data_IF_691722123613
#
_entry.id   IF_691722123613
#
_cell.length_a   1.000
_cell.length_b   1.000
_cell.length_c   1.000
_cell.angle_alpha   90.00
_cell.angle_beta   90.00
_cell.angle_gamma   90.00
#
_symmetry.space_group_name_H-M   'P 1'
#
loop_
_entity.id
_entity.type
_entity.pdbx_description
1 polymer ?
#
# COMPACT_ATOMS: atom_id res chain seq x y z
N UNK A 1 34.39 -24.13 9.47
CA UNK A 1 33.85 -24.03 8.73
C UNK A 1 32.80 -24.60 7.54
N UNK A 2 31.74 -24.69 7.59
CA UNK A 2 30.24 -25.23 7.37
C UNK A 2 30.68 -25.34 5.54
N UNK A 3 30.94 -26.38 4.68
CA UNK A 3 31.03 -26.46 3.40
C UNK A 3 29.82 -25.94 2.99
N UNK A 4 29.64 -24.97 2.10
CA UNK A 4 28.19 -24.64 1.47
C UNK A 4 27.12 -25.78 0.61
N UNK A 5 26.66 -26.02 0.70
CA UNK A 5 25.78 -27.16 0.52
C UNK A 5 25.46 -27.11 -1.45
N UNK A 6 25.75 -28.05 -2.06
CA UNK A 6 25.34 -28.29 -3.18
C UNK A 6 24.65 -27.55 -3.74
N UNK A 7 24.38 -27.04 -4.92
CA UNK A 7 22.90 -26.30 -5.06
C UNK A 7 21.42 -26.92 -5.70
N UNK A 8 21.83 -28.50 -6.08
CA UNK A 8 21.12 -29.28 -6.34
C UNK A 8 20.55 -30.57 -5.39
N UNK A 9 21.57 -30.45 -4.28
CA UNK A 9 21.07 -30.98 -2.76
C UNK A 9 20.18 -29.92 -2.50
N UNK A 10 20.05 -28.82 -2.57
CA UNK A 10 19.32 -27.40 -2.21
C UNK A 10 18.24 -27.16 -2.36
N UNK A 11 18.42 -27.72 -4.12
CA UNK A 11 16.62 -27.81 -4.72
C UNK A 11 15.95 -29.13 -4.44
N UNK A 12 16.41 -30.37 -4.08
CA UNK A 12 16.07 -31.47 -4.40
C UNK A 12 16.16 -32.06 -6.07
N UNK A 13 17.00 -31.77 -6.55
CA UNK A 13 17.21 -32.10 -8.01
C UNK A 13 18.50 -32.64 -8.30
N UNK A 14 18.37 -33.51 -9.67
CA UNK A 14 19.53 -34.03 -10.01
C UNK A 14 20.38 -32.88 -10.92
N UNK A 15 21.41 -33.26 -11.41
CA UNK A 15 21.92 -32.43 -12.34
C UNK A 15 21.43 -32.20 -13.66
N UNK A 16 21.01 -33.34 -13.87
CA UNK A 16 20.38 -33.48 -15.27
C UNK A 16 18.74 -33.36 -15.63
N UNK A 17 18.03 -32.27 -14.31
CA UNK A 17 16.87 -32.27 -14.30
C UNK A 17 16.71 -31.01 -15.56
N UNK A 18 16.09 -30.96 -15.99
CA UNK A 18 15.30 -29.75 -16.53
C UNK A 18 15.00 -28.44 -16.02
N UNK A 19 14.92 -27.67 -16.78
CA UNK A 19 14.57 -26.19 -16.55
C UNK A 19 13.46 -26.20 -15.43
N UNK A 20 12.61 -26.67 -16.36
CA UNK A 20 10.56 -26.85 -15.97
C UNK A 20 10.79 -27.90 -14.19
N UNK A 21 11.87 -28.80 -14.61
CA UNK A 21 11.76 -29.15 -13.12
C UNK A 21 12.21 -28.41 -11.79
N UNK A 22 13.30 -27.91 -12.13
CA UNK A 22 14.31 -26.86 -11.42
C UNK A 22 13.33 -25.88 -10.75
N UNK A 23 12.29 -25.58 -11.89
CA UNK A 23 11.22 -24.16 -11.54
C UNK A 23 10.49 -24.78 -10.84
N UNK A 24 9.87 -26.15 -10.86
CA UNK A 24 8.42 -26.47 -10.11
C UNK A 24 9.44 -26.97 -8.61
N UNK A 25 10.67 -27.74 -8.45
CA UNK A 25 11.04 -27.67 -7.11
C UNK A 25 11.18 -26.49 -6.25
N UNK A 26 11.63 -25.50 -6.95
CA UNK A 26 12.21 -23.76 -6.69
C UNK A 26 10.75 -23.38 -5.81
N UNK A 27 9.45 -23.66 -6.82
CA UNK A 27 8.04 -23.36 -6.00
C UNK A 27 7.85 -23.83 -4.77
N UNK A 28 7.99 -25.29 -5.03
CA UNK A 28 7.36 -25.89 -3.77
C UNK A 28 8.40 -25.71 -2.57
N UNK A 29 9.24 -25.65 -2.39
CA UNK A 29 10.00 -25.24 -1.39
C UNK A 29 10.47 -23.87 -1.10
N UNK A 30 10.14 -22.42 -2.14
CA UNK A 30 9.72 -21.29 -1.22
C UNK A 30 8.17 -21.33 -1.13
N UNK A 31 7.24 -21.96 -1.58
CA UNK A 31 6.26 -21.92 -0.21
C UNK A 31 6.01 -22.71 0.74
N UNK A 32 7.24 -23.79 1.02
CA UNK A 32 7.05 -23.98 2.45
C UNK A 32 8.07 -23.25 3.66
N UNK A 33 9.33 -22.83 2.63
CA UNK A 33 9.97 -21.66 3.92
C UNK A 33 9.16 -20.44 3.56
N UNK A 34 8.60 -19.88 3.09
CA UNK A 34 7.82 -18.77 2.97
C UNK A 34 7.96 -18.15 4.19
N UNK A 35 8.52 -16.48 5.04
CA UNK A 35 8.59 -16.44 6.03
C UNK A 35 7.21 -16.21 6.49
N UNK A 36 5.77 -15.84 5.81
CA UNK A 36 4.56 -15.51 6.19
C UNK A 36 4.10 -16.16 6.61
N UNK A 37 4.71 -17.89 6.19
CA UNK A 37 3.72 -19.40 6.38
C UNK A 37 4.60 -19.85 6.95
N UNK A 38 5.69 -20.06 7.19
CA UNK A 38 6.51 -20.56 8.00
C UNK A 38 7.13 -20.08 9.33
N UNK A 39 6.66 -19.54 10.15
CA UNK A 39 7.50 -19.07 11.47
C UNK A 39 8.68 -19.60 12.15
N UNK A 40 8.90 -20.89 11.81
CA UNK A 40 10.36 -21.58 12.33
C UNK A 40 11.95 -20.66 12.56
N UNK A 41 12.38 -20.43 13.04
CA UNK A 41 13.54 -19.91 13.04
C UNK A 41 14.34 -20.02 11.63
N UNK A 42 14.32 -21.39 11.48
CA UNK A 42 15.14 -21.47 10.49
C UNK A 42 14.61 -21.45 8.80
N UNK A 43 13.55 -20.87 8.78
CA UNK A 43 12.89 -20.79 7.64
C UNK A 43 13.58 -19.70 6.75
N UNK A 44 14.17 -18.45 7.34
CA UNK A 44 14.89 -17.45 6.86
C UNK A 44 16.46 -18.05 6.21
N UNK A 45 16.63 -18.53 6.44
CA UNK A 45 18.25 -19.19 5.72
C UNK A 45 17.82 -20.37 4.98
N UNK A 46 17.19 -21.19 5.48
CA UNK A 46 16.76 -21.85 3.97
C UNK A 46 15.93 -21.25 2.81
N UNK A 47 15.33 -20.40 2.94
CA UNK A 47 14.90 -19.32 1.55
C UNK A 47 16.06 -18.89 1.00
N UNK A 48 16.64 -18.20 1.92
CA UNK A 48 18.01 -17.69 1.10
C UNK A 48 18.93 -18.83 -0.14
N UNK A 49 19.01 -19.92 0.54
CA UNK A 49 19.62 -21.19 0.29
C UNK A 49 19.18 -21.25 -0.83
N UNK A 50 17.72 -21.71 -0.71
CA UNK A 50 16.81 -22.37 -2.02
C UNK A 50 17.29 -20.70 -3.26
N UNK A 51 16.68 -19.83 -3.17
CA UNK A 51 17.05 -18.32 -3.71
C UNK A 51 18.02 -18.72 -4.56
N UNK A 52 18.73 -18.52 -3.55
CA UNK A 52 20.75 -18.54 -4.28
C UNK A 52 20.63 -19.65 -5.18
N UNK A 53 20.59 -21.16 -4.83
CA UNK A 53 20.60 -22.35 -5.52
C UNK A 53 20.01 -22.26 -7.14
N UNK A 54 18.25 -21.43 -6.93
CA UNK A 54 17.60 -21.11 -8.12
C UNK A 54 17.84 -20.50 -9.00
N UNK A 55 18.61 -19.20 -8.57
CA UNK A 55 18.88 -18.19 -9.29
C UNK A 55 20.70 -18.40 -10.26
N UNK A 56 21.21 -19.69 -9.66
CA UNK A 56 22.30 -19.95 -10.40
C UNK A 56 21.94 -21.55 -11.51
N UNK A 57 20.99 -21.93 -10.56
CA UNK A 57 20.69 -23.51 -11.68
C UNK A 57 19.32 -23.01 -12.82
N UNK A 58 18.74 -21.79 -12.91
CA UNK A 58 17.66 -21.73 -13.66
C UNK A 58 18.00 -20.78 -14.86
N UNK A 59 19.43 -20.48 -14.41
CA UNK A 59 20.13 -19.76 -15.90
C UNK A 59 21.43 -20.98 -16.72
N UNK A 60 20.87 -21.27 -18.00
CA UNK A 60 22.30 -21.85 -18.71
C UNK A 60 23.78 -21.61 -18.62
N UNK A 61 23.55 -20.67 -18.48
CA UNK A 61 25.45 -20.12 -18.72
C UNK A 61 25.89 -19.89 -17.29
N UNK A 62 25.13 -19.80 -16.14
CA UNK A 62 25.26 -19.65 -14.71
C UNK A 62 25.36 -21.37 -14.30
N UNK A 63 24.29 -22.05 -14.75
CA UNK A 63 24.28 -23.15 -14.13
C UNK A 63 25.82 -24.43 -15.03
N UNK A 64 25.69 -24.12 -16.35
CA UNK A 64 26.88 -24.16 -16.98
C UNK A 64 28.84 -24.07 -16.17
N UNK A 65 28.96 -22.67 -15.72
CA UNK A 65 29.52 -22.13 -15.10
C UNK A 65 30.09 -22.72 -13.75
N UNK A 66 29.11 -23.17 -13.22
CA UNK A 66 29.03 -23.67 -11.71
C UNK A 66 29.11 -25.13 -11.73
N UNK A 67 28.72 -25.91 -12.93
CA UNK A 67 29.20 -27.10 -12.77
C UNK A 67 30.52 -27.80 -13.38
N UNK A 68 31.09 -26.58 -13.80
CA UNK A 68 32.97 -26.15 -13.99
C UNK A 68 33.62 -26.28 -13.36
N UNK A 69 33.02 -25.38 -12.31
CA UNK A 69 33.99 -24.81 -11.11
C UNK A 69 33.51 -24.49 -9.64
N UNK A 70 32.35 -25.59 -9.57
CA UNK A 70 31.26 -25.61 -8.36
C UNK A 70 31.08 -24.07 -7.77
N UNK A 71 31.35 -23.67 -6.38
CA UNK A 71 30.62 -22.57 -5.46
C UNK A 71 31.60 -21.35 -6.10
N UNK A 72 32.85 -21.57 -6.45
CA UNK A 72 34.29 -20.79 -6.53
C UNK A 72 34.09 -20.21 -8.36
N UNK A 73 33.21 -20.29 -8.85
CA UNK A 73 33.07 -19.88 -10.19
C UNK A 73 31.61 -19.13 -10.15
N UNK A 74 30.91 -18.77 -9.15
CA UNK A 74 29.93 -18.31 -9.06
C UNK A 74 29.87 -17.07 -8.12
N UNK A 75 30.76 -17.55 -6.91
CA UNK A 75 30.89 -16.63 -5.79
C UNK A 75 31.47 -15.19 -6.11
N UNK A 76 32.42 -15.18 -7.12
CA UNK A 76 33.43 -13.98 -7.89
C UNK A 76 32.89 -13.18 -8.28
N UNK A 77 31.27 -13.17 -8.51
CA UNK A 77 30.33 -11.91 -9.26
C UNK A 77 29.50 -11.64 -7.90
N UNK A 78 29.86 -11.80 -7.09
CA UNK A 78 28.14 -11.37 -6.36
C UNK A 78 28.88 -11.20 -4.96
N UNK A 79 29.12 -10.07 -4.01
CA UNK A 79 29.33 -9.95 -2.44
C UNK A 79 27.85 -10.46 -1.87
N UNK A 80 28.12 -10.66 -0.73
CA UNK A 80 26.95 -10.73 0.27
C UNK A 80 25.81 -9.43 0.67
N UNK A 81 27.20 -8.33 0.45
CA UNK A 81 26.02 -6.72 0.52
C UNK A 81 25.22 -6.60 -0.49
N UNK A 82 25.06 -7.33 -1.81
CA UNK A 82 24.30 -6.78 -2.56
C UNK A 82 22.84 -7.62 -2.65
N UNK A 83 23.00 -9.09 -1.76
CA UNK A 83 21.62 -9.52 -0.68
C UNK A 83 21.08 -8.96 0.17
N UNK A 84 21.62 -8.64 1.09
CA UNK A 84 21.62 -7.77 2.14
C UNK A 84 21.11 -6.52 2.66
N UNK A 85 21.15 -5.57 1.70
CA UNK A 85 20.90 -4.50 1.42
C UNK A 85 19.07 -4.95 1.17
N UNK A 86 18.56 -5.85 1.20
CA UNK A 86 17.15 -5.82 0.93
C UNK A 86 16.05 -6.14 1.98
N UNK A 87 16.15 -5.91 3.13
CA UNK A 87 15.73 -5.95 4.44
C UNK A 87 14.66 -5.03 4.40
N UNK A 88 13.97 -4.74 3.32
CA UNK A 88 12.74 -3.93 3.40
C UNK A 88 11.63 -3.80 2.20
N UNK A 89 11.48 -4.01 1.32
CA UNK A 89 10.68 -4.14 0.01
C UNK A 89 10.02 -5.27 -0.49
N UNK A 90 9.30 -5.35 -0.62
CA UNK A 90 8.46 -6.85 -1.21
C UNK A 90 8.92 -7.85 -1.95
N UNK A 91 8.62 -9.10 -1.92
CA UNK A 91 9.35 -10.10 -3.23
C UNK A 91 9.09 -9.58 -4.49
N UNK A 92 8.18 -8.44 -4.95
CA UNK A 92 8.30 -8.28 -6.66
C UNK A 92 9.99 -6.97 -7.22
N UNK A 93 10.35 -5.94 -6.12
CA UNK A 93 11.38 -5.34 -6.40
C UNK A 93 12.76 -5.95 -6.02
N UNK A 94 12.85 -7.45 -5.63
CA UNK A 94 13.96 -8.18 -5.15
C UNK A 94 14.16 -8.94 -5.99
N UNK A 95 12.94 -9.46 -7.11
CA UNK A 95 13.18 -10.38 -8.67
C UNK A 95 13.55 -9.21 -9.60
N UNK A 96 13.12 -7.99 -9.67
CA UNK A 96 13.41 -6.92 -10.43
C UNK A 96 14.91 -6.84 -10.28
N UNK A 97 15.33 -6.59 -9.35
CA UNK A 97 17.11 -6.08 -9.33
C UNK A 97 18.20 -7.36 -9.22
N UNK A 98 17.40 -8.42 -9.11
CA UNK A 98 18.62 -9.52 -9.10
C UNK A 98 18.89 -10.22 -10.91
N UNK A 99 17.35 -10.08 -11.24
CA UNK A 99 17.32 -10.84 -13.07
C UNK A 99 16.99 -9.85 -14.03
N UNK A 100 17.89 -8.86 -13.76
CA UNK A 100 17.74 -7.24 -14.64
C UNK A 100 19.13 -7.15 -14.80
N UNK A 101 20.13 -7.73 -14.36
CA UNK A 101 21.52 -6.98 -14.83
C UNK A 101 22.23 -8.19 -15.28
N UNK A 102 21.82 -8.30 -16.29
CA UNK A 102 22.83 -9.23 -17.24
C UNK A 102 22.16 -8.95 -18.77
N UNK A 103 22.73 -8.38 -19.51
CA UNK A 103 22.94 -7.58 -21.08
C UNK A 103 21.82 -6.65 -21.11
N UNK A 104 22.88 -5.61 -22.23
CA UNK A 104 23.16 -4.01 -22.40
C UNK A 104 21.60 -3.81 -22.69
N UNK A 105 20.80 -3.21 -21.79
CA UNK A 105 20.03 -2.18 -22.33
C UNK A 105 19.71 -1.06 -21.43
N UNK A 106 19.86 -0.03 -21.91
CA UNK A 106 19.41 1.19 -21.28
C UNK A 106 17.82 1.15 -20.78
N UNK A 107 17.77 1.04 -19.20
CA UNK A 107 16.58 1.20 -19.00
C UNK A 107 16.32 2.51 -19.63
N UNK A 108 15.09 2.39 -19.97
CA UNK A 108 13.97 3.66 -20.88
C UNK A 108 13.29 3.31 -19.20
N UNK A 109 13.59 4.00 -18.14
CA UNK A 109 12.60 4.18 -16.97
C UNK A 109 11.70 5.03 -17.23
N UNK A 110 10.78 5.14 -17.84
CA UNK A 110 9.78 6.15 -18.35
C UNK A 110 9.94 7.00 -17.20
N UNK A 111 10.10 7.51 -17.61
CA UNK A 111 9.90 9.15 -16.20
C UNK A 111 8.61 9.34 -15.56
N UNK A 112 8.80 8.81 -14.14
CA UNK A 112 7.65 8.88 -13.50
C UNK A 112 7.02 9.95 -13.02
N UNK A 113 5.99 10.34 -12.77
CA UNK A 113 5.62 11.99 -12.05
C UNK A 113 5.81 11.55 -10.69
N UNK A 114 5.84 12.54 -10.05
CA UNK A 114 5.71 12.59 -8.45
C UNK A 114 4.07 12.02 -7.60
N UNK A 115 4.29 11.18 -6.92
CA UNK A 115 2.64 11.31 -5.88
C UNK A 115 2.04 12.90 -5.73
N UNK A 116 1.33 12.58 -5.67
CA UNK A 116 0.33 13.76 -4.78
C UNK A 116 -0.22 13.07 -3.15
N UNK A 117 -0.24 14.11 -2.25
CA UNK A 117 -0.39 13.75 -1.10
C UNK A 117 -1.98 14.34 -0.95
N UNK A 118 -3.55 13.62 -0.83
CA UNK A 118 -4.23 14.67 -0.01
C UNK A 118 -5.01 14.05 0.78
N UNK A 119 -5.34 14.94 1.73
CA UNK A 119 -5.96 14.48 3.23
C UNK A 119 -7.27 14.94 3.27
N UNK A 120 -7.93 14.15 3.45
CA UNK A 120 -9.59 13.92 3.96
C UNK A 120 -9.85 13.36 5.38
N UNK A 121 -11.37 13.80 5.68
CA UNK A 121 -11.64 13.19 7.08
C UNK A 121 -13.01 12.76 6.78
N UNK A 122 -13.56 11.86 6.96
CA UNK A 122 -15.15 11.35 6.87
C UNK A 122 -15.67 11.27 8.45
N UNK A 123 -16.99 10.99 8.12
CA UNK A 123 -17.67 10.74 9.16
C UNK A 123 -18.17 9.47 9.61
N UNK A 124 -18.60 8.51 10.59
CA UNK A 124 -18.77 7.21 10.57
C UNK A 124 -20.44 7.34 9.75
N UNK A 125 -21.29 8.08 9.66
CA UNK A 125 -22.37 8.16 8.63
C UNK A 125 -21.99 7.91 7.32
N UNK A 126 -20.83 8.91 7.03
CA UNK A 126 -19.92 8.78 5.44
C UNK A 126 -19.88 7.32 5.56
N UNK A 127 -18.73 6.72 6.33
CA UNK A 127 -18.42 4.70 6.18
C UNK A 127 -19.36 3.95 6.67
N UNK A 128 -20.63 4.02 7.02
CA UNK A 128 -22.18 3.49 6.72
C UNK A 128 -22.50 3.37 5.06
N UNK A 129 -22.58 4.60 4.58
CA UNK A 129 -23.09 4.61 3.27
C UNK A 129 -22.20 4.94 2.23
N UNK A 130 -21.07 4.91 2.28
CA UNK A 130 -19.75 5.78 1.54
C UNK A 130 -20.35 6.53 1.22
N UNK A 131 -18.91 7.52 0.12
CA UNK A 131 -19.04 8.66 0.19
C UNK A 131 -18.68 8.82 -1.37
N UNK A 132 -19.37 9.77 -2.46
CA UNK A 132 -18.33 10.22 -3.46
C UNK A 132 -18.31 11.64 -3.69
N UNK A 133 -16.46 12.05 -3.53
CA UNK A 133 -15.91 13.24 -3.35
C UNK A 133 -15.26 13.53 -4.67
N UNK A 134 -15.86 14.89 -5.02
CA UNK A 134 -14.79 15.85 -6.06
C UNK A 134 -13.93 16.09 -5.21
N UNK A 135 -12.87 16.18 -5.86
CA UNK A 135 -11.63 17.05 -5.21
C UNK A 135 -10.42 17.96 -6.25
N UNK A 136 -10.54 19.53 -6.34
CA UNK A 136 -9.76 19.93 -7.33
C UNK A 136 -8.35 20.32 -6.88
N UNK A 137 -7.92 19.27 -7.63
CA UNK A 137 -6.39 19.08 -7.37
C UNK A 137 -5.21 20.32 -8.31
N UNK A 138 -5.02 20.65 -7.21
CA UNK A 138 -3.70 21.42 -8.33
C UNK A 138 -2.46 20.74 -8.24
N UNK A 139 -1.73 20.66 -9.24
CA UNK A 139 -1.13 19.70 -10.08
C UNK A 139 -0.08 20.01 -10.95
N UNK A 140 1.00 19.21 -11.54
CA UNK A 140 1.37 19.62 -12.78
C UNK A 140 0.64 19.49 -14.09
N UNK A 141 -0.01 20.07 -14.75
CA UNK A 141 -0.55 19.31 -15.31
C UNK A 141 -0.03 18.90 -16.99
N UNK A 142 -0.23 18.18 -18.35
CA UNK A 142 0.20 18.59 -19.74
C UNK A 142 -0.19 20.11 -20.06
N UNK A 143 0.54 20.05 -21.02
CA UNK A 143 0.54 21.77 -21.57
C UNK A 143 -0.57 21.67 -22.69
N UNK A 144 -2.16 22.10 -22.51
CA UNK A 144 -2.88 21.92 -23.67
C UNK A 144 -2.73 22.64 -25.19
N UNK A 145 -1.99 23.69 -24.81
CA UNK A 145 -1.23 24.31 -26.02
C UNK A 145 -0.44 23.33 -26.89
N UNK A 146 0.48 22.73 -26.17
CA UNK A 146 2.14 22.03 -27.31
C UNK A 146 1.18 20.59 -26.88
N UNK A 147 0.52 20.48 -25.81
CA UNK A 147 0.25 18.47 -26.17
C UNK A 147 1.31 17.82 -25.46
N UNK A 148 1.66 18.56 -24.14
CA UNK A 148 2.84 17.85 -23.94
C UNK A 148 4.37 17.53 -24.59
N UNK A 149 4.36 18.53 -25.63
CA UNK A 149 5.79 18.44 -27.25
C UNK A 149 7.08 19.41 -26.12
N UNK A 150 5.86 20.02 -25.62
CA UNK A 150 6.83 21.38 -25.06
C UNK A 150 7.78 22.18 -26.53
N UNK A 151 6.86 22.23 -27.42
CA UNK A 151 7.47 22.94 -28.71
C UNK A 151 6.39 23.84 -28.90
N UNK A 152 6.38 24.56 -29.77
CA UNK A 152 5.48 25.77 -30.07
C UNK A 152 4.44 25.21 -31.20
N UNK A 153 3.23 25.34 -31.10
CA UNK A 153 2.36 24.72 -32.06
C UNK A 153 2.26 24.42 -32.99
N UNK A 154 2.29 23.20 -34.15
CA UNK A 154 2.95 23.29 -35.00
C UNK A 154 4.31 22.87 -35.36
N UNK A 155 5.01 23.19 -34.24
CA UNK A 155 6.75 22.84 -34.95
C UNK A 155 6.80 21.46 -33.83
N UNK A 156 8.05 20.63 -34.21
CA UNK A 156 7.64 19.26 -33.94
C UNK A 156 9.47 19.63 -32.96
N UNK A 157 10.08 18.46 -32.45
CA UNK A 157 11.49 18.30 -31.89
C UNK A 157 12.09 17.95 -33.20
N UNK A 158 13.36 18.61 -33.11
CA UNK A 158 14.13 17.99 -34.37
C UNK A 158 15.60 17.01 -33.73
N UNK A 159 15.47 15.69 -34.26
CA UNK A 159 16.53 15.00 -33.57
C UNK A 159 17.94 15.39 -33.50
N UNK A 160 18.65 15.23 -32.78
CA UNK A 160 19.35 15.96 -32.13
C UNK A 160 20.38 15.04 -33.54
N UNK A 161 21.50 16.15 -33.91
CA UNK A 161 22.52 15.56 -34.96
C UNK A 161 23.79 15.28 -34.25
N UNK A 162 24.19 15.45 -32.80
CA UNK A 162 25.26 15.57 -32.48
C UNK A 162 24.63 13.63 -31.87
N UNK A 163 23.76 13.41 -31.49
CA UNK A 163 23.55 11.90 -31.10
C UNK A 163 22.89 10.83 -32.36
N UNK A 164 22.51 11.58 -32.86
CA UNK A 164 21.84 10.99 -33.84
C UNK A 164 20.34 10.31 -33.51
N UNK A 165 19.74 10.48 -32.36
CA UNK A 165 18.42 10.50 -31.66
C UNK A 165 18.80 9.58 -30.73
N UNK A 166 20.05 8.81 -30.06
CA UNK A 166 20.37 7.90 -29.15
C UNK A 166 20.88 8.28 -28.21
N UNK A 167 20.70 10.12 -28.01
CA UNK A 167 20.68 10.48 -26.52
C UNK A 167 21.63 10.29 -25.70
N UNK A 168 22.90 9.73 -26.38
CA UNK A 168 23.88 9.43 -25.69
C UNK A 168 25.31 9.54 -26.59
N UNK A 169 26.35 9.82 -26.35
CA UNK A 169 27.64 9.90 -27.08
C UNK A 169 28.66 8.96 -26.54
N UNK A 170 29.58 8.08 -27.77
CA UNK A 170 30.10 7.18 -26.92
C UNK A 170 31.70 8.29 -26.77
N UNK A 171 32.27 8.21 -25.33
CA UNK A 171 33.59 8.64 -25.32
C UNK A 171 34.68 7.45 -25.14
N UNK A 172 35.77 7.43 -26.56
CA UNK A 172 36.46 6.70 -26.13
C UNK A 172 37.77 7.16 -25.27
N UNK A 173 37.98 6.67 -24.27
CA UNK A 173 39.60 7.15 -23.60
C UNK A 173 40.70 5.60 -23.64
N UNK A 174 41.43 6.81 -24.48
CA UNK A 174 42.96 5.92 -24.76
C UNK A 174 43.57 5.12 -23.61
N UNK A 175 43.90 4.30 -22.73
CA UNK A 175 44.86 4.04 -21.72
C UNK A 175 46.16 3.63 -21.99
N UNK A 176 47.01 3.76 -23.25
CA UNK A 176 47.73 3.08 -23.76
C UNK A 176 47.72 1.93 -23.86
N UNK A 177 47.42 0.53 -23.44
CA UNK A 177 47.46 -0.50 -23.75
C UNK A 177 45.88 -1.35 -23.75
N UNK A 178 45.25 -0.45 -23.49
CA UNK A 178 43.16 -1.04 -23.75
C UNK A 178 42.88 0.85 -24.05
N UNK A 179 41.53 0.89 -24.64
CA UNK A 179 40.78 1.58 -24.58
C UNK A 179 39.30 1.31 -24.31
N UNK A 180 38.95 2.23 -23.41
CA UNK A 180 37.85 1.96 -22.82
C UNK A 180 36.97 3.00 -23.43
N UNK A 181 35.50 2.50 -23.96
CA UNK A 181 34.26 3.01 -24.50
C UNK A 181 33.29 3.30 -23.10
N UNK A 182 33.36 4.71 -23.01
CA UNK A 182 32.31 4.93 -22.20
C UNK A 182 31.07 5.75 -22.70
N UNK A 183 30.14 5.44 -22.76
CA UNK A 183 29.24 6.28 -22.91
C UNK A 183 28.23 7.36 -21.91
N UNK A 184 28.30 8.30 -22.45
CA UNK A 184 27.96 9.58 -21.44
C UNK A 184 26.71 10.74 -22.53
N UNK A 185 25.79 11.17 -21.74
CA UNK A 185 24.68 11.97 -22.17
C UNK A 185 25.54 12.57 -22.79
N UNK A 186 24.60 13.01 -24.29
CA UNK A 186 25.16 13.76 -25.30
C UNK A 186 24.49 14.80 -25.30
N UNK A 187 25.74 16.10 -24.89
CA UNK A 187 25.77 17.44 -24.32
C UNK A 187 24.80 18.29 -25.29
N UNK A 188 24.78 18.39 -26.20
CA UNK A 188 23.84 18.84 -26.93
C UNK A 188 22.31 18.86 -26.59
N UNK A 189 22.04 17.75 -26.47
CA UNK A 189 20.28 17.45 -26.23
C UNK A 189 20.48 16.67 -24.46
N UNK A 190 21.23 16.86 -23.53
CA UNK A 190 21.33 16.74 -22.48
C UNK A 190 20.80 15.16 -22.13
N UNK A 191 20.94 14.27 -23.12
CA UNK A 191 20.33 13.19 -22.88
C UNK A 191 18.74 12.37 -23.36
N UNK A 192 17.99 13.74 -23.98
CA UNK A 192 16.96 13.61 -24.67
C UNK A 192 17.03 13.29 -25.88
N UNK A 193 17.96 12.80 -26.87
CA UNK A 193 17.91 12.79 -28.37
C UNK A 193 17.03 13.41 -29.09
N UNK A 194 16.69 14.24 -28.97
CA UNK A 194 15.93 15.66 -29.54
C UNK A 194 16.06 16.92 -29.37
N UNK A 195 16.25 17.81 -29.87
CA UNK A 195 16.10 19.24 -29.67
C UNK A 195 14.64 20.10 -29.83
N UNK A 196 14.55 21.12 -28.92
CA UNK A 196 13.48 22.03 -29.61
C UNK A 196 13.80 23.48 -29.54
N UNK A 197 13.83 23.98 -30.67
CA UNK A 197 13.84 24.50 -31.67
C UNK A 197 12.94 26.00 -31.33
N UNK A 198 11.69 25.96 -31.37
CA UNK A 198 10.78 26.79 -30.74
C UNK A 198 9.92 26.37 -29.80
N UNK A 199 10.71 26.97 -28.50
CA UNK A 199 9.78 26.79 -27.07
C UNK A 199 8.29 26.97 -26.90
N UNK A 200 7.57 26.13 -26.63
CA UNK A 200 6.09 26.58 -26.47
C UNK A 200 6.10 28.06 -25.44
N UNK A 201 5.09 29.03 -25.72
CA UNK A 201 5.11 30.11 -24.98
C UNK A 201 4.48 29.95 -23.33
N UNK A 202 3.91 29.16 -23.29
CA UNK A 202 2.67 28.87 -22.34
C UNK A 202 3.54 28.21 -21.31
N UNK A 203 4.07 26.73 -21.40
CA UNK A 203 4.90 26.10 -20.96
C UNK A 203 6.78 26.16 -20.54
N UNK A 204 6.92 27.38 -21.90
CA UNK A 204 8.19 27.77 -21.73
C UNK A 204 9.14 26.30 -22.14
N UNK A 205 8.80 25.90 -22.70
CA UNK A 205 9.41 24.34 -23.04
C UNK A 205 9.82 22.87 -22.48
N UNK A 206 8.85 23.04 -21.12
CA UNK A 206 8.85 22.26 -20.11
C UNK A 206 7.83 21.10 -20.40
N UNK A 207 6.75 21.17 -21.59
CA UNK A 207 5.90 20.33 -22.26
C UNK A 207 4.07 20.60 -20.89
N UNK A 208 4.53 21.09 -19.69
CA UNK A 208 3.97 20.90 -18.35
C UNK A 208 3.32 22.45 -17.68
N UNK A 209 2.24 22.49 -17.26
CA UNK A 209 2.11 23.75 -16.88
C UNK A 209 1.43 23.14 -15.07
N UNK A 210 1.17 24.65 -13.98
CA UNK A 210 0.73 24.24 -12.99
C UNK A 210 -0.77 24.36 -13.70
N UNK A 211 -1.93 23.47 -13.19
CA UNK A 211 -3.29 23.56 -13.40
C UNK A 211 -4.29 22.90 -12.24
N UNK A 212 -5.38 22.83 -12.75
CA UNK A 212 -6.18 22.64 -11.37
C UNK A 212 -6.92 21.56 -12.27
N UNK A 213 -6.92 19.97 -11.72
CA UNK A 213 -7.50 18.70 -12.35
C UNK A 213 -8.64 18.45 -11.50
N UNK A 214 -9.93 18.62 -11.93
CA UNK A 214 -10.95 17.65 -10.91
C UNK A 214 -10.95 16.38 -11.04
N UNK A 215 -10.62 15.17 -9.99
CA UNK A 215 -10.90 14.10 -10.25
C UNK A 215 -11.86 13.51 -8.55
N UNK A 216 -12.61 13.00 -9.48
CA UNK A 216 -13.82 11.93 -9.03
C UNK A 216 -12.83 10.80 -8.19
N UNK A 217 -13.63 10.45 -6.83
CA UNK A 217 -13.38 9.34 -6.56
C UNK A 217 -14.40 9.20 -5.26
N UNK A 218 -14.42 7.51 -5.18
CA UNK A 218 -15.48 6.80 -4.25
C UNK A 218 -15.00 6.27 -3.17
N UNK A 219 -15.48 6.87 -1.75
CA UNK A 219 -14.76 6.15 -0.57
C UNK A 219 -15.73 4.97 -0.41
N UNK A 220 -15.36 3.33 -0.38
CA UNK A 220 -16.32 2.53 0.13
C UNK A 220 -17.23 2.24 1.26
N UNK A 221 -18.27 2.03 1.33
CA UNK A 221 -19.08 1.80 3.11
C UNK A 221 -17.61 0.67 3.66
N UNK A 222 -17.66 0.99 5.04
CA UNK A 222 -16.88 -0.03 5.81
C UNK A 222 -15.30 0.16 5.81
N UNK A 223 -14.68 1.52 5.27
CA UNK A 223 -13.57 1.43 4.86
C UNK A 223 -13.05 2.51 6.86
N UNK A 224 -11.44 1.90 6.84
CA UNK A 224 -10.82 2.72 7.58
C UNK A 224 -9.76 3.43 7.77
N UNK A 225 -9.56 4.14 8.68
CA UNK A 225 -8.39 5.17 8.49
C UNK A 225 -7.21 4.71 7.83
N UNK A 226 -6.64 5.58 6.91
CA UNK A 226 -5.55 4.76 5.71
C UNK A 226 -5.40 5.55 4.74
N UNK A 227 -4.48 5.08 3.71
CA UNK A 227 -4.12 5.60 2.57
C UNK A 227 -5.14 4.54 1.53
N UNK A 228 -5.44 5.36 0.37
CA UNK A 228 -6.21 5.56 -0.86
C UNK A 228 -5.37 5.80 -2.21
N UNK A 229 -5.28 4.53 -2.77
CA UNK A 229 -4.33 5.20 -3.99
C UNK A 229 -5.24 5.41 -5.00
N UNK A 230 -5.45 6.27 -5.88
CA UNK A 230 -5.87 6.80 -6.97
C UNK A 230 -4.59 6.54 -8.63
N UNK A 231 -4.53 6.16 -9.09
CA UNK A 231 -3.68 5.66 -10.24
C UNK A 231 -3.71 6.48 -11.55
N UNK A 232 -2.40 7.07 -11.41
CA UNK A 232 -1.68 8.17 -12.68
C UNK A 232 -2.39 9.50 -12.52
N UNK A 233 -3.20 9.69 -10.88
CA UNK A 233 -3.73 11.17 -10.84
C UNK A 233 -2.59 11.46 -10.02
N UNK A 234 -1.37 11.78 -9.78
CA UNK A 234 -0.32 12.25 -9.45
C UNK A 234 0.11 13.36 -10.33
N UNK A 235 1.04 13.81 -10.62
CA UNK A 235 1.76 15.16 -11.53
C UNK A 235 1.91 14.20 -12.58
N UNK A 236 1.94 15.01 -13.77
CA UNK A 236 1.80 14.69 -15.07
C UNK A 236 3.34 14.63 -15.29
N UNK A 237 3.69 13.85 -16.38
CA UNK A 237 5.39 14.11 -17.14
C UNK A 237 5.31 13.96 -18.39
N UNK A 238 5.60 14.78 -19.28
CA UNK A 238 5.99 14.54 -20.63
C UNK A 238 6.80 13.58 -21.26
N UNK A 239 5.65 12.63 -21.71
CA UNK A 239 6.51 11.16 -22.69
C UNK A 239 6.88 9.76 -21.47
N UNK A 240 6.25 10.56 -20.43
CA UNK A 240 6.04 9.62 -18.84
C UNK A 240 4.87 8.64 -18.56
N UNK A 241 5.12 8.39 -17.08
CA UNK A 241 3.82 7.59 -16.76
C UNK A 241 3.30 9.05 -15.68
N UNK A 242 2.49 9.07 -15.28
CA UNK A 242 2.04 10.23 -14.24
C UNK A 242 2.02 9.53 -12.69
N UNK A 243 2.36 10.55 -11.92
CA UNK A 243 2.60 9.84 -10.80
C UNK A 243 0.82 9.61 -9.80
N UNK A 244 0.90 9.07 -8.85
CA UNK A 244 -0.10 8.45 -8.17
C UNK A 244 -0.80 9.67 -7.11
N UNK A 245 -2.19 9.10 -7.18
CA UNK A 245 -2.85 10.59 -5.78
C UNK A 245 -2.97 9.47 -4.77
N UNK A 246 -2.37 9.79 -3.43
CA UNK A 246 -2.05 9.15 -2.37
C UNK A 246 -3.69 9.69 -1.48
N UNK A 247 -4.60 9.49 -1.15
CA UNK A 247 -6.07 10.14 -0.34
C UNK A 247 -5.48 9.15 0.80
N UNK A 248 -5.16 10.23 1.93
CA UNK A 248 -4.96 9.82 3.36
C UNK A 248 -6.76 10.05 3.93
N UNK A 249 -7.42 9.22 4.22
CA UNK A 249 -8.69 9.08 4.92
C UNK A 249 -8.53 9.18 6.51
N UNK A 250 -8.89 9.90 7.46
CA UNK A 250 -9.49 9.86 8.38
C UNK A 250 -10.39 10.07 9.29
N UNK A 251 -10.88 8.92 9.87
CA UNK A 251 -12.09 8.72 10.05
C UNK A 251 -12.28 9.27 11.42
N UNK A 252 -13.19 10.67 11.50
CA UNK A 252 -13.52 10.87 12.44
C UNK A 252 -14.11 10.36 13.85
N UNK A 253 -13.80 10.88 14.68
CA UNK A 253 -14.44 10.69 16.16
C UNK A 253 -15.68 10.78 16.06
N UNK A 254 -16.58 10.18 16.68
CA UNK A 254 -18.27 10.23 17.08
C UNK A 254 -18.34 10.57 18.68
N UNK A 255 -19.21 11.48 18.77
CA UNK A 255 -19.84 12.31 19.41
C UNK A 255 -20.10 11.19 20.61
N UNK A 256 -20.94 10.18 20.24
CA UNK A 256 -21.39 9.31 20.99
C UNK A 256 -21.24 7.96 20.97
N UNK A 257 -20.63 7.51 19.06
CA UNK A 257 -19.70 6.15 19.34
C UNK A 257 -19.16 5.74 19.42
N UNK A 258 -18.51 5.18 19.55
CA UNK A 258 -16.76 4.10 19.56
C UNK A 258 -17.11 3.01 18.17
N UNK A 259 -16.35 3.70 17.39
CA UNK A 259 -16.30 1.87 16.51
C UNK A 259 -15.07 0.71 16.64
N UNK A 260 -15.07 0.16 16.54
CA UNK A 260 -14.25 -0.86 16.50
C UNK A 260 -14.66 -2.33 15.72
N UNK A 261 -13.40 -2.13 14.32
CA UNK A 261 -13.79 -2.57 13.22
C UNK A 261 -14.65 -2.89 12.75
N UNK A 262 -16.06 -3.70 13.10
CA UNK A 262 -17.43 -3.82 11.99
C UNK A 262 -18.48 -2.87 13.10
N UNK A 263 -18.07 -3.33 14.67
CA UNK A 263 -18.96 -2.99 15.40
C UNK A 263 -19.51 -2.02 15.84
N UNK A 264 -20.11 -1.21 17.34
CA UNK A 264 -20.79 -0.41 17.45
C UNK A 264 -20.56 0.02 18.48
N UNK A 265 -20.30 1.24 19.53
CA UNK A 265 -20.23 0.40 21.15
C UNK A 265 -20.69 2.03 21.57
N UNK A 266 -22.08 2.52 21.94
CA UNK A 266 -23.25 2.96 22.66
C UNK A 266 -23.16 2.51 24.00
N UNK A 267 -22.86 4.42 24.32
CA UNK A 267 -22.76 4.25 26.30
C UNK A 267 -24.17 4.59 26.14
N UNK A 268 -25.40 4.49 27.11
CA UNK A 268 -26.99 4.55 27.44
C UNK A 268 -27.18 4.87 28.52
N UNK A 269 -26.98 5.85 29.39
CA UNK A 269 -27.66 6.05 30.65
C UNK A 269 -28.71 5.08 30.66
N UNK A 270 -28.75 4.95 31.72
CA UNK A 270 -30.23 4.33 32.40
C UNK A 270 -30.39 4.78 33.88
N UNK A 271 -31.62 5.00 34.61
CA UNK A 271 -31.80 5.45 35.91
C UNK A 271 -31.68 4.14 36.50
N UNK A 272 -31.36 4.44 37.83
CA UNK A 272 -31.27 3.06 39.10
C UNK A 272 -32.76 2.23 38.94
N UNK A 273 -33.81 3.32 39.11
CA UNK A 273 -35.14 2.72 39.51
C UNK A 273 -35.57 1.57 38.08
N UNK A 274 -35.52 2.40 36.52
CA UNK A 274 -35.72 1.58 35.45
C UNK A 274 -34.80 0.56 35.41
N UNK A 275 -33.91 0.24 35.38
CA UNK A 275 -32.85 -0.73 35.42
C UNK A 275 -33.61 -1.80 36.82
N UNK A 276 -33.62 -1.42 37.78
CA UNK A 276 -34.37 -2.17 38.69
C UNK A 276 -35.96 -3.06 38.10
N UNK A 277 -36.75 -2.11 37.76
CA UNK A 277 -38.23 -2.16 37.63
C UNK A 277 -38.36 -2.74 35.96
N UNK A 278 -37.24 -2.66 35.21
CA UNK A 278 -37.10 -2.74 33.46
C UNK A 278 -38.27 -1.66 32.94
N UNK A 279 -37.45 -1.35 31.54
CA UNK A 279 -38.38 -0.44 30.81
C UNK A 279 -38.10 -0.59 29.29
N UNK A 280 -38.61 0.13 28.65
CA UNK A 280 -38.25 0.34 26.86
C UNK A 280 -37.85 1.78 26.33
N UNK A 281 -36.45 2.04 26.47
CA UNK A 281 -36.23 2.94 25.87
C UNK A 281 -35.63 3.01 24.27
N UNK A 282 -35.72 4.26 23.76
CA UNK A 282 -34.98 4.61 22.59
C UNK A 282 -33.75 4.84 22.37
N UNK A 283 -32.72 4.07 21.54
CA UNK A 283 -31.47 4.20 21.51
C UNK A 283 -30.94 4.67 20.06
N UNK A 284 -30.22 5.29 20.19
CA UNK A 284 -29.92 6.21 18.67
C UNK A 284 -28.89 5.10 18.08
N UNK A 285 -28.65 4.91 17.04
CA UNK A 285 -27.93 3.99 15.94
C UNK A 285 -27.43 5.13 14.80
N UNK A 286 -26.55 4.25 14.19
CA UNK A 286 -26.22 5.43 12.64
C UNK A 286 -27.10 5.44 12.27
N UNK A 287 -28.48 4.80 12.06
CA UNK A 287 -29.27 4.79 10.92
C UNK A 287 -30.47 5.79 11.26
N UNK A 288 -30.50 6.21 12.68
CA UNK A 288 -31.86 5.89 13.51
C UNK A 288 -32.01 5.92 14.73
N UNK A 289 -33.01 5.82 15.21
CA UNK A 289 -33.40 5.29 16.68
C UNK A 289 -33.92 3.88 16.89
N UNK A 290 -33.52 2.93 17.54
CA UNK A 290 -34.26 1.78 17.76
C UNK A 290 -35.03 1.13 18.92
N UNK A 291 -35.40 0.79 19.49
CA UNK A 291 -36.21 0.64 20.99
C UNK A 291 -35.98 -0.77 21.32
N UNK A 292 -35.15 -0.55 22.70
CA UNK A 292 -34.56 -1.79 23.29
C UNK A 292 -35.06 -2.08 24.36
N UNK A 293 -35.82 -3.04 24.98
CA UNK A 293 -36.33 -3.00 26.10
C UNK A 293 -34.56 -3.89 27.00
N UNK A 294 -35.52 -3.71 28.04
CA UNK A 294 -34.44 -3.35 29.20
C UNK A 294 -35.52 -4.53 29.99
N UNK A 295 -34.61 -5.27 30.72
CA UNK A 295 -35.15 -6.40 31.53
C UNK A 295 -35.19 -5.67 33.28
N UNK A 296 -36.34 -6.02 33.77
CA UNK A 296 -36.17 -5.82 35.26
C UNK A 296 -34.34 -6.37 36.24
N UNK A 297 -34.29 -5.92 37.09
CA UNK A 297 -32.62 -6.48 37.63
C UNK A 297 -31.54 -6.49 36.79
N UNK A 298 -31.84 -5.49 35.70
CA UNK A 298 -30.45 -5.22 35.11
C UNK A 298 -29.32 -4.59 35.52
N UNK A 299 -28.34 -5.33 35.73
CA UNK A 299 -26.90 -4.68 35.85
C UNK A 299 -25.80 -4.23 35.36
N UNK A 300 -25.26 -2.82 35.89
CA UNK A 300 -24.31 -2.32 35.31
C UNK A 300 -23.59 -2.52 34.23
N UNK A 301 -23.46 -2.19 33.42
CA UNK A 301 -22.29 -2.50 32.26
C UNK A 301 -23.16 -3.35 31.33
N UNK A 302 -24.31 -3.89 31.88
CA UNK A 302 -24.98 -5.17 30.92
C UNK A 302 -24.88 -4.72 29.59
N UNK A 303 -24.70 -5.74 28.81
CA UNK A 303 -24.25 -5.49 27.20
C UNK A 303 -25.48 -5.87 26.19
N UNK A 304 -26.49 -5.29 25.76
CA UNK A 304 -27.34 -5.26 25.09
C UNK A 304 -26.48 -5.11 23.49
N UNK A 305 -26.94 -6.49 22.41
CA UNK A 305 -26.44 -6.31 21.09
C UNK A 305 -27.81 -6.57 20.55
N UNK A 306 -27.65 -4.95 19.27
CA UNK A 306 -28.63 -4.64 18.05
C UNK A 306 -27.61 -5.41 17.33
N UNK A 307 -28.46 -6.30 16.68
CA UNK A 307 -28.01 -7.40 15.32
C UNK A 307 -28.13 -6.75 14.12
N UNK A 308 -26.64 -6.18 13.24
CA UNK A 308 -26.65 -5.58 12.07
C UNK A 308 -26.52 -4.26 12.17
N UNK A 309 -26.63 -3.63 13.58
CA UNK A 309 -26.59 -2.28 13.35
C UNK A 309 -25.22 -1.73 13.32
N UNK A 310 -24.29 -2.16 13.22
CA UNK A 310 -22.67 -2.00 12.80
C UNK A 310 -22.81 -1.76 11.57
N UNK A 311 -21.51 -1.33 10.90
CA UNK A 311 -21.06 -1.06 9.50
C UNK A 311 -20.61 -2.24 9.16
N UNK A 312 -21.01 -2.23 7.61
CA UNK A 312 -20.39 -2.88 6.67
C UNK A 312 -18.60 -3.18 6.66
N UNK A 313 -18.04 -4.41 6.56
CA UNK A 313 -16.95 -4.22 5.85
C UNK A 313 -16.20 -4.46 4.54
N UNK A 314 -14.96 -3.37 4.47
CA UNK A 314 -14.31 -3.65 2.40
C UNK A 314 -14.22 -5.24 2.65
N UNK A 315 -14.56 -5.90 1.85
CA UNK A 315 -14.25 -7.30 1.48
C UNK A 315 -15.01 -8.51 2.01
N UNK A 316 -15.87 -8.18 2.57
CA UNK A 316 -17.12 -9.34 3.90
C UNK A 316 -18.09 -9.18 3.68
N UNK A 317 -19.03 -10.56 3.70
CA UNK A 317 -20.11 -10.30 3.68
C UNK A 317 -20.79 -10.17 5.02
N UNK A 318 -21.13 -9.05 5.48
CA UNK A 318 -21.75 -9.09 6.43
C UNK A 318 -21.59 -7.61 7.30
N UNK A 319 -22.21 -7.05 7.98
CA UNK A 319 -22.56 -6.08 8.73
C UNK A 319 -22.07 -5.94 10.38
N UNK A 320 -21.59 -5.21 10.86
CA UNK A 320 -21.57 -5.51 12.75
C UNK A 320 -22.23 -5.81 13.05
N UNK A 321 -22.55 -5.54 14.55
CA UNK A 321 -23.52 -5.46 15.23
C UNK A 321 -23.10 -3.72 16.59
N UNK A 322 -24.15 -3.43 16.49
CA UNK A 322 -24.45 -2.12 17.49
C UNK A 322 -24.25 -2.69 19.44
N UNK A 323 -23.29 -2.38 20.17
CA UNK A 323 -23.15 -3.11 21.34
C UNK A 323 -23.73 -1.93 22.03
N UNK A 324 -24.66 -1.75 22.92
CA UNK A 324 -25.17 -0.66 23.73
C UNK A 324 -24.89 -1.26 25.36
N UNK A 325 -23.88 -0.56 26.06
CA UNK A 325 -23.57 -0.30 27.57
C UNK A 325 -24.58 0.15 28.57
N UNK A 326 -25.10 -0.28 29.34
CA UNK A 326 -26.12 0.04 30.29
C UNK A 326 -25.17 0.70 31.25
N UNK A 327 -25.23 2.46 31.65
CA UNK A 327 -24.58 3.13 32.11
C UNK A 327 -25.55 3.24 33.73
N UNK A 328 -25.77 2.60 34.88
CA UNK A 328 -26.86 3.01 35.89
C UNK A 328 -26.02 4.32 36.21
N UNK A 329 -26.91 5.41 36.08
CA UNK A 329 -27.07 6.32 36.75
C UNK A 329 -28.12 6.40 38.03
N UNK A 330 -27.46 7.09 39.07
CA UNK A 330 -27.98 7.05 40.57
C UNK A 330 -27.83 8.72 40.74
N UNK A 331 -29.09 9.14 41.28
CA UNK A 331 -29.30 10.73 41.49
C UNK A 331 -28.23 10.94 42.62
N UNK A 332 -27.47 12.07 42.05
CA UNK A 332 -26.86 12.98 43.05
C UNK A 332 -27.29 13.76 44.69
N UNK A 333 -28.51 14.15 44.39
CA UNK A 333 -29.90 15.03 44.66
C UNK A 333 -31.12 14.14 45.29
N UNK A 334 -31.79 14.06 46.35
CA UNK A 334 -32.77 13.34 46.60
C UNK A 334 -33.72 14.46 47.77
N UNK A 335 -34.74 14.61 47.45
CA UNK A 335 -35.79 15.13 47.95
C UNK A 335 -35.78 14.35 49.52
N UNK A 336 -36.56 14.88 50.28
CA UNK A 336 -36.50 14.21 51.63
C UNK A 336 -37.70 13.42 51.89
N UNK A 337 -38.56 13.60 50.36
CA UNK A 337 -39.43 12.03 50.40
C UNK A 337 -38.74 11.31 49.41
N UNK A 338 -37.86 11.32 48.76
CA UNK A 338 -37.48 10.21 47.70
C UNK A 338 -35.99 9.46 48.96
N UNK A 339 -35.58 10.40 49.72
CA UNK A 339 -34.77 9.77 50.54
C UNK A 339 -35.71 8.59 51.63
N UNK A 340 -36.56 9.02 52.40
CA UNK A 340 -37.84 8.04 52.79
C UNK A 340 -38.43 6.68 51.99
N UNK A 341 -38.59 6.84 50.63
CA UNK A 341 -39.24 5.88 50.36
C UNK A 341 -37.86 5.19 49.87
N UNK A 342 -36.73 5.62 49.90
CA UNK A 342 -35.33 4.40 49.73
C UNK A 342 -35.28 3.90 51.02
N UNK A 343 -35.19 4.34 51.55
CA UNK A 343 -35.14 4.02 53.36
C UNK A 343 -36.05 2.79 53.75
N UNK A 344 -37.36 2.75 53.22
CA UNK A 344 -38.67 2.04 53.20
C UNK A 344 -38.12 1.02 52.28
N UNK A 345 -37.43 1.02 50.98
CA UNK A 345 -36.95 0.23 50.49
C UNK A 345 -35.82 -0.90 50.70
N UNK A 346 -34.85 -0.19 51.42
CA UNK A 346 -33.83 -0.77 51.98
C UNK A 346 -34.56 -1.39 53.27
N UNK A 347 -35.32 -1.26 53.86
CA UNK A 347 -36.02 -2.33 54.86
C UNK A 347 -36.38 -3.32 54.02
N UNK A 348 -36.68 -3.28 52.94
CA UNK A 348 -37.56 -4.67 52.87
C UNK A 348 -36.36 -5.66 51.65
N UNK A 349 -35.03 -5.02 52.39
CA UNK A 349 -34.18 -5.60 51.21
C UNK A 349 -33.68 -6.56 52.38
N UNK A 350 -33.37 -7.70 51.91
CA UNK A 350 -32.90 -9.13 53.02
C UNK A 350 -31.34 -8.88 53.39
#
# INVERSE_FOLDING_TARGET
MSAKRDYYEVLGVSKTSSPDEIKNQYRKLALKFHPDRNQSADAGEHFTEISEAYAVLSDSEKKQTYDQHGHAGVDGRYSSDDISQGRGGGFNDIFESIFGRGGGGGFNQQQRGSDLLYQTTVTLEDVLHGKKMEINLQKQIKCDNCSGSGCKPGTNKKTCATCNGQGEVRQTRDMGFASFVTAAPCPACRGEGSMIEKPCGDCKGKGRVKGTKKVDFQIPPGIDSGDYIVSNEGNEIPNGVNGDLVIRVQVQPHKYFHRDGKDIFYDQDISMIDAALGCEISVPTLEGNEKVKVNSGSQPNHIIKLKGKGVSHINSRGTGDQFIRMVVTIPKKLSKHQKNLLDEFQKTTD
#
